data_IF_490297730414
#
_entry.id   IF_490297730414
#
_cell.length_a   1.000
_cell.length_b   1.000
_cell.length_c   1.000
_cell.angle_alpha   90.00
_cell.angle_beta   90.00
_cell.angle_gamma   90.00
#
_symmetry.space_group_name_H-M   'P 1'
#
loop_
_entity.id
_entity.type
_entity.pdbx_description
1 polymer ?
#
# COMPACT_ATOMS: atom_id res chain seq x y z
N UNK A 1 -9.73 -40.73 -2.73
CA UNK A 1 -8.93 -40.57 -2.13
C UNK A 1 -8.91 -38.49 -2.20
N UNK A 2 -9.47 -38.02 -1.62
CA UNK A 2 -9.87 -36.29 -1.49
C UNK A 2 -8.67 -36.07 -0.51
N UNK A 3 -7.77 -35.80 -1.31
CA UNK A 3 -6.44 -34.95 -1.17
C UNK A 3 -6.87 -33.39 -0.45
N UNK A 4 -7.29 -33.37 0.82
CA UNK A 4 -7.64 -31.67 0.70
C UNK A 4 -6.01 -30.82 0.43
N UNK A 5 -6.20 -29.77 -0.23
CA UNK A 5 -4.63 -29.26 -0.15
C UNK A 5 -4.43 -28.48 0.56
N UNK A 6 -3.31 -28.97 1.95
CA UNK A 6 -2.76 -27.69 3.37
C UNK A 6 -3.32 -26.66 2.90
N UNK A 7 -3.23 -26.28 4.22
CA UNK A 7 -3.70 -24.62 4.55
C UNK A 7 -3.09 -23.87 3.87
N UNK A 8 -1.57 -23.67 4.12
CA UNK A 8 -0.51 -23.08 4.21
C UNK A 8 -0.28 -23.16 2.58
N UNK A 9 -0.14 -23.98 1.76
CA UNK A 9 -0.40 -24.51 0.29
C UNK A 9 -1.57 -23.56 -0.56
N UNK A 10 -2.47 -23.47 0.66
CA UNK A 10 -3.38 -23.02 -0.28
C UNK A 10 -3.59 -21.52 -0.37
N UNK A 11 -3.48 -21.07 0.93
CA UNK A 11 -2.73 -19.66 1.09
C UNK A 11 -1.71 -18.83 0.87
N UNK A 12 -0.97 -19.62 -0.09
CA UNK A 12 0.50 -19.38 -0.79
C UNK A 12 0.21 -18.75 -1.97
N UNK A 13 -0.53 -20.34 -2.61
CA UNK A 13 -1.00 -20.09 -3.88
C UNK A 13 -1.74 -18.91 -4.05
N UNK A 14 -2.85 -18.31 -3.31
CA UNK A 14 -3.80 -17.60 -3.05
C UNK A 14 -2.95 -16.07 -3.29
N UNK A 15 -2.39 -16.15 -2.63
CA UNK A 15 -1.29 -14.99 -2.04
C UNK A 15 -0.58 -14.38 -3.81
N UNK A 16 0.00 -16.00 -4.07
CA UNK A 16 1.30 -15.41 -5.49
C UNK A 16 0.23 -14.99 -6.83
N UNK A 17 -0.93 -15.68 -6.56
CA UNK A 17 -1.95 -14.72 -7.64
C UNK A 17 -2.74 -13.99 -7.89
N UNK A 18 -2.84 -13.52 -5.94
CA UNK A 18 -4.14 -11.74 -5.89
C UNK A 18 -2.44 -11.14 -6.23
N UNK A 19 -0.95 -11.27 -5.58
CA UNK A 19 -0.52 -10.27 -5.83
C UNK A 19 0.08 -9.88 -7.62
N UNK A 20 -0.34 -11.03 -8.38
CA UNK A 20 -0.24 -10.77 -9.93
C UNK A 20 -0.83 -9.58 -10.84
N UNK A 21 -2.59 -10.04 -10.31
CA UNK A 21 -3.52 -9.49 -10.03
C UNK A 21 -3.60 -7.95 -9.55
N UNK A 22 -3.20 -7.57 -8.37
CA UNK A 22 -2.80 -6.28 -8.03
C UNK A 22 -2.03 -5.89 -8.52
N UNK A 23 -0.73 -6.49 -9.11
CA UNK A 23 0.28 -5.49 -9.62
C UNK A 23 0.08 -5.22 -11.01
N UNK A 24 -1.00 -4.21 -11.44
CA UNK A 24 -1.54 -3.69 -12.91
C UNK A 24 -0.46 -2.54 -13.20
N UNK A 25 -0.54 -2.56 -14.43
CA UNK A 25 0.30 -1.36 -14.91
C UNK A 25 -0.33 -0.19 -14.23
N UNK A 26 -1.59 0.15 -15.04
CA UNK A 26 -2.14 1.57 -14.65
C UNK A 26 -2.37 1.73 -13.06
N UNK A 27 -2.85 0.69 -12.13
CA UNK A 27 -2.77 0.89 -10.83
C UNK A 27 -1.30 1.20 -10.26
N UNK A 28 -0.32 0.40 -10.77
CA UNK A 28 1.14 0.78 -10.27
C UNK A 28 1.43 2.45 -10.39
N UNK A 29 1.06 3.18 -12.03
CA UNK A 29 1.33 4.02 -12.46
C UNK A 29 0.66 5.15 -11.84
N UNK A 30 -0.45 5.19 -11.74
CA UNK A 30 -1.53 6.18 -10.58
C UNK A 30 -0.98 5.95 -9.46
N UNK A 31 -0.57 5.41 -8.76
CA UNK A 31 -0.13 5.19 -7.49
C UNK A 31 1.59 5.64 -6.99
N UNK A 32 2.25 5.19 -7.79
CA UNK A 32 3.29 6.24 -8.25
C UNK A 32 3.32 7.50 -8.43
N UNK A 33 2.30 7.92 -9.66
CA UNK A 33 2.09 9.52 -9.72
C UNK A 33 1.74 10.13 -8.03
N UNK A 34 0.84 9.53 -7.69
CA UNK A 34 0.21 10.78 -6.16
C UNK A 34 1.56 10.18 -5.30
N UNK A 35 2.42 9.04 -5.51
CA UNK A 35 3.56 9.18 -4.19
C UNK A 35 4.69 10.82 -4.87
N UNK A 36 4.42 10.36 -6.36
CA UNK A 36 5.10 11.45 -7.38
C UNK A 36 4.68 12.80 -6.70
N UNK A 37 3.80 12.99 -6.91
CA UNK A 37 2.74 14.75 -5.67
C UNK A 37 3.52 14.82 -4.69
N UNK A 38 3.35 14.08 -3.54
CA UNK A 38 4.08 13.96 -2.38
C UNK A 38 5.38 14.70 -2.01
N UNK A 39 6.63 13.60 -3.00
CA UNK A 39 7.45 14.50 -3.11
C UNK A 39 7.90 15.30 -3.53
N UNK A 40 7.48 16.10 -4.60
CA UNK A 40 7.16 17.12 -5.63
C UNK A 40 6.76 18.24 -4.43
N UNK A 41 5.51 18.13 -3.96
CA UNK A 41 4.87 19.00 -2.91
C UNK A 41 6.30 19.30 -1.59
N UNK A 42 6.89 18.05 -1.27
CA UNK A 42 7.61 18.10 -0.14
C UNK A 42 9.40 18.72 -0.69
N UNK A 43 9.81 18.48 -2.11
CA UNK A 43 11.09 19.53 -2.72
C UNK A 43 10.30 21.11 -2.76
N UNK A 44 9.29 21.16 -2.76
CA UNK A 44 8.48 22.45 -3.33
C UNK A 44 8.69 22.81 -1.69
N UNK A 45 8.48 22.42 -0.34
CA UNK A 45 8.80 23.05 0.62
C UNK A 45 9.80 23.41 1.06
N UNK A 46 10.97 22.13 1.03
CA UNK A 46 12.42 22.43 1.14
C UNK A 46 13.51 23.42 0.27
N UNK A 47 12.45 23.74 -0.77
CA UNK A 47 13.05 25.26 -2.11
C UNK A 47 11.95 26.60 -1.40
N UNK A 48 11.61 26.19 -0.65
CA UNK A 48 10.48 27.64 -0.88
C UNK A 48 10.76 28.26 0.78
N UNK A 49 10.72 27.33 1.92
CA UNK A 49 10.51 27.83 3.03
C UNK A 49 12.08 28.37 3.82
N UNK A 50 11.94 29.27 4.23
CA UNK A 50 12.79 29.47 5.60
C UNK A 50 13.55 28.21 6.31
N UNK A 51 14.22 28.39 7.18
CA UNK A 51 14.91 27.23 8.09
C UNK A 51 14.41 26.90 8.99
N UNK A 52 14.24 27.89 9.85
CA UNK A 52 12.82 27.84 11.18
C UNK A 52 11.56 26.99 10.85
N UNK A 53 11.03 27.68 9.18
CA UNK A 53 9.72 27.04 9.24
C UNK A 53 9.57 26.00 8.79
N UNK A 54 10.60 25.20 8.12
CA UNK A 54 11.05 24.63 7.18
C UNK A 54 10.10 23.03 7.92
N UNK A 55 10.45 22.64 8.97
CA UNK A 55 10.44 21.71 9.67
C UNK A 55 9.05 21.48 9.99
N UNK A 56 8.18 22.62 10.17
CA UNK A 56 6.61 22.58 10.24
C UNK A 56 6.11 22.59 9.03
N UNK A 57 6.47 23.33 8.23
CA UNK A 57 5.75 23.09 6.82
C UNK A 57 5.88 21.57 6.45
N UNK A 58 7.13 20.80 6.71
CA UNK A 58 6.94 20.15 6.05
C UNK A 58 6.42 18.70 7.08
N UNK A 59 6.55 18.86 8.27
CA UNK A 59 4.81 17.78 9.20
C UNK A 59 3.77 18.23 8.98
N UNK A 60 3.55 19.19 8.02
CA UNK A 60 1.59 19.57 7.48
C UNK A 60 2.22 18.56 6.19
N UNK A 61 3.02 18.38 5.04
CA UNK A 61 3.11 18.20 3.99
C UNK A 61 2.74 16.37 4.36
N UNK A 62 3.64 16.34 5.29
CA UNK A 62 3.72 14.75 5.44
C UNK A 62 2.16 14.18 6.19
N UNK A 63 1.87 14.86 6.92
CA UNK A 63 0.77 15.20 8.05
C UNK A 63 -0.36 14.87 6.82
N UNK A 64 -0.79 15.63 6.36
CA UNK A 64 -1.90 16.33 5.21
C UNK A 64 -1.64 15.12 4.04
N UNK A 65 -0.63 15.54 3.22
CA UNK A 65 -1.04 14.69 2.08
C UNK A 65 -0.88 13.48 1.73
N UNK A 66 0.77 13.09 3.18
CA UNK A 66 0.75 11.79 3.17
C UNK A 66 -0.24 10.64 3.72
N UNK A 67 -0.15 11.10 5.17
CA UNK A 67 -1.03 10.28 6.23
C UNK A 67 -2.26 10.53 6.08
N UNK A 68 -3.02 11.48 5.94
CA UNK A 68 -4.57 11.94 5.73
C UNK A 68 -5.03 11.42 3.88
N UNK A 69 -3.95 11.59 2.82
CA UNK A 69 -4.78 11.45 1.57
C UNK A 69 -4.07 10.10 0.48
N UNK A 70 -3.02 10.02 0.91
CA UNK A 70 -1.81 9.33 0.38
C UNK A 70 -1.70 7.56 0.87
N UNK A 71 -1.72 7.45 1.98
CA UNK A 71 -2.24 6.23 2.80
C UNK A 71 -3.63 5.76 2.58
N UNK A 72 -4.54 6.49 2.94
CA UNK A 72 -5.57 5.54 2.68
C UNK A 72 -6.09 5.41 1.52
N UNK A 73 -6.11 6.66 0.66
CA UNK A 73 -6.16 5.97 -0.81
C UNK A 73 -5.54 4.19 -1.18
N UNK A 74 -4.14 4.57 -1.09
CA UNK A 74 -3.31 3.21 -1.44
C UNK A 74 -4.13 2.07 -0.75
N UNK A 75 -4.42 2.14 0.89
CA UNK A 75 -5.38 0.99 1.68
C UNK A 75 -6.21 1.00 0.88
N UNK A 76 -7.22 1.70 0.18
CA UNK A 76 -8.66 1.29 -0.23
C UNK A 76 -8.16 1.01 -1.72
N UNK A 77 -7.69 1.59 -2.11
CA UNK A 77 -7.31 0.81 -3.31
C UNK A 77 -7.14 -0.59 -3.58
N UNK A 78 -6.04 -1.08 -2.79
CA UNK A 78 -5.76 -2.67 -2.86
C UNK A 78 -6.73 -3.72 -2.02
N UNK A 79 -7.01 -2.56 -1.16
CA UNK A 79 -8.40 -3.38 0.11
C UNK A 79 -9.57 -3.83 -1.10
N UNK A 80 -9.88 -2.75 -1.81
CA UNK A 80 -11.18 -3.19 -2.45
C UNK A 80 -10.73 -4.17 -3.77
N UNK A 81 -9.72 -3.66 -4.34
CA UNK A 81 -8.95 -4.30 -5.42
C UNK A 81 -8.70 -6.38 -4.99
N UNK A 82 -8.58 -6.38 -3.75
CA UNK A 82 -7.92 -7.96 -3.28
C UNK A 82 -9.12 -8.84 -3.50
N UNK A 83 -10.62 -8.13 -3.26
CA UNK A 83 -12.00 -8.74 -3.58
C UNK A 83 -12.67 -8.64 -4.07
N UNK A 84 -12.02 -7.46 -5.21
CA UNK A 84 -13.21 -6.67 -5.93
C UNK A 84 -13.20 -7.05 -7.69
N UNK A 85 -11.83 -7.63 -7.55
CA UNK A 85 -11.56 -7.90 -8.98
C UNK A 85 -11.74 -9.61 -9.13
N UNK A 86 -11.78 -10.49 -8.23
CA UNK A 86 -12.35 -11.89 -8.09
C UNK A 86 -13.66 -11.58 -8.58
N UNK A 87 -14.28 -10.31 -7.92
CA UNK A 87 -16.28 -10.89 -8.22
C UNK A 87 -16.35 -10.35 -9.61
N UNK A 88 -15.98 -9.28 -10.33
CA UNK A 88 -15.76 -8.77 -11.53
C UNK A 88 -15.61 -9.80 -12.79
N UNK A 89 -14.54 -10.53 -12.66
CA UNK A 89 -13.97 -11.41 -13.81
C UNK A 89 -14.77 -12.90 -13.30
N UNK A 90 -15.93 -13.30 -12.44
CA UNK A 90 -16.84 -14.13 -12.33
C UNK A 90 -15.74 -15.81 -11.89
N UNK A 91 -14.40 -15.43 -11.59
CA UNK A 91 -13.84 -16.32 -11.12
C UNK A 91 -14.05 -16.90 -9.42
N UNK A 92 -14.92 -15.65 -8.46
CA UNK A 92 -15.74 -16.29 -7.46
C UNK A 92 -16.38 -17.47 -7.27
N UNK A 93 -17.26 -17.70 -9.07
CA UNK A 93 -18.38 -18.73 -8.66
C UNK A 93 -17.28 -19.75 -8.62
N UNK A 94 -16.47 -20.39 -9.20
CA UNK A 94 -15.69 -21.63 -9.51
C UNK A 94 -15.12 -21.99 -7.93
N UNK A 95 -14.43 -20.78 -7.28
CA UNK A 95 -14.26 -20.88 -5.89
C UNK A 95 -15.19 -21.17 -5.02
N UNK A 96 -16.11 -21.13 -5.31
CA UNK A 96 -17.47 -21.80 -4.71
C UNK A 96 -18.01 -23.10 -4.90
N UNK A 97 -17.14 -22.97 -5.79
CA UNK A 97 -17.62 -24.63 -6.57
C UNK A 97 -16.80 -25.78 -5.85
N UNK A 98 -15.61 -25.43 -5.41
CA UNK A 98 -14.13 -26.53 -4.88
C UNK A 98 -14.70 -26.48 -3.51
N UNK A 99 -14.90 -27.36 -2.71
CA UNK A 99 -14.74 -27.76 -1.37
C UNK A 99 -13.38 -27.33 -0.90
N UNK A 100 -13.09 -25.88 -0.70
CA UNK A 100 -11.90 -25.12 0.00
C UNK A 100 -12.39 -24.33 0.88
N UNK A 101 -11.76 -24.51 2.01
CA UNK A 101 -11.95 -23.73 3.04
C UNK A 101 -12.09 -21.86 2.55
N UNK A 102 -12.60 -21.21 2.77
CA UNK A 102 -12.76 -19.63 2.96
C UNK A 102 -11.44 -18.92 3.38
N UNK A 103 -11.13 -19.52 4.79
CA UNK A 103 -9.99 -18.41 5.51
C UNK A 103 -8.67 -18.49 4.64
N UNK A 104 -8.44 -19.39 4.49
CA UNK A 104 -7.00 -19.48 3.22
C UNK A 104 -7.07 -18.27 2.33
N UNK A 105 -8.37 -18.13 1.17
CA UNK A 105 -8.54 -16.94 0.18
C UNK A 105 -7.98 -16.08 0.79
N UNK A 106 -9.44 -15.62 1.90
CA UNK A 106 -9.17 -14.26 2.78
C UNK A 106 -7.32 -14.12 3.42
N UNK A 107 -6.86 -14.58 3.60
CA UNK A 107 -5.85 -14.37 4.60
C UNK A 107 -4.64 -14.56 3.48
N UNK A 108 -4.54 -14.97 2.42
CA UNK A 108 -3.83 -15.02 1.30
C UNK A 108 -4.30 -13.06 0.20
N UNK A 109 -5.39 -13.33 0.74
CA UNK A 109 -5.76 -11.90 -0.20
C UNK A 109 -4.98 -10.45 0.72
N UNK A 110 -5.53 -10.70 2.10
CA UNK A 110 -4.98 -10.00 3.02
C UNK A 110 -3.35 -9.64 3.05
N UNK A 111 -2.28 -10.72 3.06
CA UNK A 111 -1.20 -10.70 3.01
C UNK A 111 -0.53 -10.39 1.65
N UNK A 112 -1.33 -10.57 0.65
CA UNK A 112 -1.08 -9.41 -0.30
C UNK A 112 -1.17 -8.51 -0.95
N UNK A 113 -2.40 -7.74 -0.16
CA UNK A 113 -2.45 -6.24 0.07
C UNK A 113 -1.43 -5.79 0.29
N UNK A 114 -1.36 -6.23 1.78
CA UNK A 114 -0.37 -5.41 2.78
C UNK A 114 1.05 -5.49 1.75
N UNK A 115 1.59 -6.58 1.16
CA UNK A 115 2.89 -6.59 0.50
C UNK A 115 3.16 -5.62 -0.47
N UNK A 116 2.07 -5.46 -1.34
CA UNK A 116 2.06 -4.51 -2.24
C UNK A 116 1.13 -2.43 -1.71
N UNK A 117 0.96 -2.65 -0.66
CA UNK A 117 0.30 -1.12 -0.26
C UNK A 117 1.60 -0.60 0.22
N UNK A 118 2.26 -1.68 1.48
CA UNK A 118 3.35 -1.12 2.33
C UNK A 118 4.28 -0.78 1.70
N UNK A 119 5.10 -0.45 1.09
CA UNK A 119 6.11 -0.28 -0.02
C UNK A 119 5.95 1.13 -0.80
N UNK A 120 4.94 1.05 -1.11
CA UNK A 120 4.03 1.97 -1.95
C UNK A 120 4.11 3.20 -1.17
N UNK A 121 2.98 2.77 -0.16
CA UNK A 121 3.16 4.01 0.84
C UNK A 121 4.36 4.73 1.53
N UNK A 122 5.22 3.48 2.01
CA UNK A 122 6.31 3.90 2.63
C UNK A 122 7.52 4.21 2.32
N UNK A 123 8.09 3.94 0.77
CA UNK A 123 8.82 4.58 0.39
C UNK A 123 8.76 6.17 -0.67
N UNK A 124 7.39 6.70 -0.84
CA UNK A 124 7.47 8.04 -1.08
C UNK A 124 7.25 9.21 -0.28
N UNK A 125 6.61 8.69 1.43
CA UNK A 125 6.29 9.23 3.05
C UNK A 125 7.57 8.83 3.03
N UNK A 126 8.74 8.18 3.11
CA UNK A 126 10.79 7.81 3.48
C UNK A 126 11.68 8.78 2.81
N UNK A 127 10.77 9.03 1.46
CA UNK A 127 11.79 10.02 0.34
C UNK A 127 11.10 11.48 0.58
N UNK A 128 9.95 11.77 1.10
CA UNK A 128 9.48 13.11 1.43
C UNK A 128 10.20 14.02 2.58
N UNK A 129 10.79 12.38 3.72
CA UNK A 129 10.93 12.87 5.03
C UNK A 129 12.59 13.64 4.59
N UNK A 130 13.50 12.34 3.97
CA UNK A 130 14.70 12.28 3.77
C UNK A 130 14.64 14.01 3.33
N UNK A 131 14.04 14.28 2.14
CA UNK A 131 14.13 15.58 1.01
C UNK A 131 13.95 17.06 2.00
N UNK A 132 13.07 16.69 3.30
CA UNK A 132 12.61 17.91 3.87
C UNK A 132 13.72 18.05 5.26
N UNK A 133 14.71 17.38 5.20
CA UNK A 133 15.93 17.59 5.97
C UNK A 133 15.25 16.29 7.02
N UNK A 134 14.21 16.16 7.53
CA UNK A 134 13.81 15.10 8.79
C UNK A 134 15.14 14.46 9.14
N UNK A 135 15.80 14.47 10.21
CA UNK A 135 16.75 13.35 10.79
C UNK A 135 16.49 12.09 10.68
N UNK A 136 17.42 11.49 11.08
CA UNK A 136 16.74 10.11 11.41
C UNK A 136 15.73 9.55 12.19
N UNK A 137 15.35 10.39 13.38
CA UNK A 137 14.29 9.79 13.97
C UNK A 137 12.91 10.66 13.27
N UNK A 138 12.69 11.49 12.80
CA UNK A 138 11.38 12.06 11.59
C UNK A 138 11.45 11.03 10.73
N UNK A 139 12.12 10.35 10.05
CA UNK A 139 12.07 9.40 8.94
C UNK A 139 12.00 8.57 9.35
N UNK A 140 12.33 7.77 10.57
CA UNK A 140 11.51 6.75 10.83
C UNK A 140 10.29 7.07 11.81
N UNK A 141 10.39 8.00 12.74
CA UNK A 141 8.79 8.27 12.68
C UNK A 141 7.94 8.69 11.40
N UNK A 142 8.15 8.76 10.40
CA UNK A 142 7.04 8.94 9.29
C UNK A 142 7.21 7.28 8.76
N UNK A 143 8.26 6.87 8.64
CA UNK A 143 7.98 5.05 8.13
C UNK A 143 7.13 3.94 8.80
N UNK A 144 7.27 4.84 10.30
CA UNK A 144 6.01 3.47 11.11
C UNK A 144 4.73 4.25 11.15
N UNK A 145 4.40 5.24 11.11
CA UNK A 145 3.25 5.66 10.85
C UNK A 145 2.49 5.39 9.93
N UNK A 146 3.13 6.19 8.44
CA UNK A 146 2.82 5.11 7.26
C UNK A 146 2.60 3.26 7.16
N UNK A 147 3.56 3.22 7.77
CA UNK A 147 3.52 1.39 8.07
C UNK A 147 1.92 1.19 8.42
N UNK A 148 1.76 1.53 10.01
CA UNK A 148 0.74 1.55 10.64
C UNK A 148 -0.78 1.64 10.02
N UNK A 149 -0.71 2.81 9.23
CA UNK A 149 -1.65 3.13 8.71
C UNK A 149 -2.21 2.21 7.04
N UNK A 150 -1.38 1.29 6.83
CA UNK A 150 -2.37 0.11 5.67
C UNK A 150 -2.26 -0.27 6.64
#
# INVERSE_FOLDING_TARGET
MSGSVPFVRAAVLTHRLLLRQLVTRGRIIALLALGGVLILAALGVAASAEIDDQVEAMVGVIDGLGLVLVVPVVALVFASASLGDGREDGTLVYLWLRPMDRLPVVIGAFFASITVSLPLTVVPMAIAAAVGGSGSDGIIATVVASGVGV
#
